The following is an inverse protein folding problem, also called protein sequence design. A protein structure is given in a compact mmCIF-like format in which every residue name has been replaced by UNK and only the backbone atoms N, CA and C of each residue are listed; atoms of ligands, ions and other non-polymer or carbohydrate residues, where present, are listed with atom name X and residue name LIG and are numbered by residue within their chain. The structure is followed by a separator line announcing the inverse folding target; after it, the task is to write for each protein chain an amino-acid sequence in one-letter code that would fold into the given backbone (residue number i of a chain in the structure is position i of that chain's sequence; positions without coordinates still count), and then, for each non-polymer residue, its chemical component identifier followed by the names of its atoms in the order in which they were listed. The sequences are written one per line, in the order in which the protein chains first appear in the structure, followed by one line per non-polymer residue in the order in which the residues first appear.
data_IF_497052820936
#
_entry.id   IF_497052820936
#
_cell.length_a   1.000
_cell.length_b   1.000
_cell.length_c   1.000
_cell.angle_alpha   90.00
_cell.angle_beta   90.00
_cell.angle_gamma   90.00
#
_symmetry.space_group_name_H-M   'P 1'
#
loop_
_entity.id
_entity.type
_entity.pdbx_description
1 polymer ?
#
# COMPACT_ATOMS: atom_id res chain seq x y z
N UNK A 1 -3.62 10.04 -15.92
CA UNK A 1 -2.37 8.88 -15.97
C UNK A 1 -2.02 9.73 -14.86
N UNK A 2 -1.51 8.91 -13.83
CA UNK A 2 0.36 8.91 -13.17
C UNK A 2 1.08 8.35 -14.17
N UNK A 3 2.59 8.91 -13.69
CA UNK A 3 3.59 8.27 -14.51
C UNK A 3 4.41 7.58 -12.87
N UNK A 4 4.04 7.48 -11.43
CA UNK A 4 4.46 6.69 -10.56
C UNK A 4 4.04 6.86 -9.74
N UNK A 5 3.89 6.06 -8.59
CA UNK A 5 2.93 5.93 -6.87
C UNK A 5 3.62 5.56 -5.74
N UNK A 6 3.43 6.27 -4.83
CA UNK A 6 3.24 5.38 -3.50
C UNK A 6 2.69 4.68 -2.85
N UNK A 7 2.90 3.42 -2.61
CA UNK A 7 1.75 2.59 -2.48
C UNK A 7 2.08 2.39 -0.44
N UNK A 8 1.27 2.51 0.33
CA UNK A 8 1.49 2.23 1.84
C UNK A 8 0.48 0.85 2.17
N UNK A 9 1.07 -0.42 2.76
CA UNK A 9 0.69 -1.56 2.09
C UNK A 9 0.68 -2.25 3.60
N UNK A 10 -0.15 -2.93 4.27
CA UNK A 10 0.41 -3.93 5.30
C UNK A 10 0.61 -5.46 5.13
N UNK A 11 1.39 -5.91 5.41
CA UNK A 11 2.16 -6.85 5.03
C UNK A 11 1.87 -7.95 6.03
N UNK A 12 0.87 -8.60 5.68
CA UNK A 12 -0.27 -9.45 6.82
C UNK A 12 0.87 -11.26 6.41
N UNK A 13 2.11 -11.40 7.08
CA UNK A 13 2.30 -12.95 7.15
C UNK A 13 1.87 -13.79 7.74
N UNK A 14 0.70 -13.76 7.94
CA UNK A 14 0.00 -14.82 8.93
C UNK A 14 -1.07 -15.37 7.27
N UNK A 15 -1.68 -14.48 6.36
CA UNK A 15 -2.37 -14.22 5.20
C UNK A 15 -1.68 -15.17 4.21
N UNK A 16 -0.58 -14.24 4.40
CA UNK A 16 0.68 -14.37 3.12
C UNK A 16 0.42 -13.54 1.78
N UNK A 17 -0.15 -12.46 2.53
CA UNK A 17 -0.55 -11.50 1.33
C UNK A 17 0.09 -10.14 2.03
N UNK A 18 0.00 -9.41 1.19
CA UNK A 18 0.01 -7.58 0.89
C UNK A 18 -1.68 -6.85 0.91
N UNK A 19 -1.31 -6.27 2.04
CA UNK A 19 -2.84 -4.89 1.81
C UNK A 19 -2.79 -3.67 1.53
N UNK A 20 -3.07 -3.64 0.70
CA UNK A 20 -3.11 -1.90 0.17
C UNK A 20 -3.98 -1.49 0.89
N UNK A 21 -3.18 -0.17 1.42
CA UNK A 21 -3.89 1.07 2.72
C UNK A 21 -4.14 2.25 1.89
N UNK A 22 -3.48 2.39 1.19
CA UNK A 22 -3.67 3.84 0.87
C UNK A 22 -2.51 3.58 -0.61
N UNK A 23 -2.59 5.06 -1.80
CA UNK A 23 -2.05 5.27 -2.47
C UNK A 23 -2.21 6.68 -2.89
N UNK A 24 -0.33 6.99 -3.58
CA UNK A 24 -0.15 8.72 -3.42
C UNK A 24 -0.16 9.05 -5.16
N UNK A 25 -0.37 9.39 -5.80
CA UNK A 25 -0.21 9.09 -7.25
C UNK A 25 0.69 10.28 -7.99
N UNK A 26 1.58 10.41 -8.32
CA UNK A 26 2.58 11.60 -8.65
C UNK A 26 2.66 11.55 -10.60
N UNK A 27 2.72 12.74 -10.76
CA UNK A 27 2.68 13.10 -12.35
C UNK A 27 4.73 13.15 -12.40
N UNK A 28 5.03 13.50 -11.81
CA UNK A 28 6.48 14.29 -11.79
C UNK A 28 7.31 13.10 -10.99
N UNK A 29 8.39 13.04 -11.58
CA UNK A 29 9.26 11.48 -11.30
C UNK A 29 10.17 12.11 -10.11
N UNK A 30 10.64 12.84 -10.31
CA UNK A 30 11.42 13.72 -9.21
C UNK A 30 10.74 13.99 -7.99
N UNK A 31 9.29 14.48 -7.95
CA UNK A 31 8.76 14.40 -7.11
C UNK A 31 8.27 13.68 -5.87
N UNK A 32 8.08 12.41 -6.66
CA UNK A 32 7.61 11.06 -6.37
C UNK A 32 8.99 10.62 -5.74
N UNK A 33 10.53 11.06 -5.63
CA UNK A 33 11.69 10.61 -5.35
C UNK A 33 11.80 11.14 -3.62
N UNK A 34 11.43 12.39 -3.93
CA UNK A 34 11.70 13.84 -2.91
C UNK A 34 10.60 13.45 -1.77
N UNK A 35 9.45 12.95 -2.01
CA UNK A 35 8.04 12.66 -1.26
C UNK A 35 8.99 11.26 -0.57
N UNK A 36 9.07 10.30 -1.24
CA UNK A 36 9.32 8.99 -0.86
C UNK A 36 10.29 9.16 0.09
N UNK A 37 11.11 9.81 -0.34
CA UNK A 37 12.49 9.78 0.96
C UNK A 37 12.70 10.19 1.77
N UNK A 38 11.46 11.63 2.17
CA UNK A 38 11.24 12.61 2.85
C UNK A 38 11.13 11.54 4.46
N UNK A 39 10.23 10.28 3.79
CA UNK A 39 8.99 9.41 4.67
C UNK A 39 10.23 8.82 5.57
N UNK A 40 9.83 9.14 7.10
CA UNK A 40 10.78 8.48 8.43
C UNK A 40 10.73 6.88 8.36
N UNK A 41 11.75 6.22 8.23
CA UNK A 41 12.27 5.04 8.32
C UNK A 41 11.60 4.65 9.47
N UNK A 42 11.15 3.21 10.01
CA UNK A 42 10.39 2.59 11.21
C UNK A 42 12.50 1.95 11.72
N UNK A 43 12.51 2.78 12.70
CA UNK A 43 13.64 2.06 13.78
C UNK A 43 13.60 0.30 13.97
N UNK A 44 12.44 -0.01 13.78
CA UNK A 44 12.17 -1.22 14.39
C UNK A 44 11.28 -2.21 13.26
N UNK A 45 11.19 -3.63 13.56
CA UNK A 45 10.64 -3.95 12.99
C UNK A 45 8.80 -3.57 12.58
N UNK A 46 8.87 -3.57 11.68
CA UNK A 46 6.98 -2.95 11.02
C UNK A 46 6.29 -3.60 9.74
N UNK A 47 5.46 -4.11 10.06
CA UNK A 47 4.29 -4.54 8.99
C UNK A 47 4.14 -3.90 7.90
N UNK A 48 4.65 -2.21 8.22
CA UNK A 48 3.51 -1.24 7.51
C UNK A 48 4.88 -0.84 6.49
N UNK A 49 4.79 -0.88 5.41
CA UNK A 49 5.64 -0.55 4.41
C UNK A 49 5.10 0.86 3.47
N UNK A 50 6.02 0.95 3.02
CA UNK A 50 6.04 2.28 1.96
C UNK A 50 6.81 1.38 0.72
N UNK A 51 6.10 1.88 -0.40
CA UNK A 51 6.95 1.24 -1.81
C UNK A 51 6.40 2.45 -2.58
N UNK A 52 7.60 2.87 -3.64
CA UNK A 52 7.85 3.69 -4.65
C UNK A 52 7.67 2.78 -5.79
N UNK A 53 6.54 3.08 -6.41
CA UNK A 53 6.22 2.44 -8.01
C UNK A 53 6.31 3.28 -8.74
N UNK A 54 7.09 2.58 -10.31
CA UNK A 54 5.97 3.14 -11.37
C UNK A 54 4.90 2.90 -11.77
N UNK A 55 4.54 3.32 -13.37
CA UNK A 55 3.31 3.81 -14.32
C UNK A 55 2.99 2.46 -14.65
N UNK A 56 3.81 1.11 -14.39
CA UNK A 56 3.41 -0.21 -14.56
C UNK A 56 3.13 -0.91 -13.35
N UNK A 57 3.50 -0.73 -11.98
CA UNK A 57 3.13 -0.86 -10.82
C UNK A 57 4.42 -1.49 -10.59
N UNK A 58 5.34 -1.82 -11.37
CA UNK A 58 6.53 -1.91 -10.54
C UNK A 58 7.04 -1.55 -9.40
N UNK A 59 7.56 -2.17 -8.47
CA UNK A 59 8.17 -1.72 -6.88
C UNK A 59 9.78 -0.89 -7.37
N UNK A 60 10.05 -0.20 -7.81
CA UNK A 60 11.68 0.27 -7.99
C UNK A 60 11.97 0.27 -6.52
N UNK A 61 11.45 0.66 -5.27
CA UNK A 61 12.13 0.87 -3.91
C UNK A 61 11.19 0.27 -2.84
N UNK A 62 11.42 0.26 -1.41
CA UNK A 62 10.50 -0.20 -0.18
C UNK A 62 11.36 0.18 0.97
N UNK A 63 10.75 0.66 1.81
CA UNK A 63 10.65 0.90 3.20
C UNK A 63 9.89 0.69 4.17
N UNK A 64 10.61 0.20 5.79
CA UNK A 64 9.36 0.18 6.58
C UNK A 64 9.27 1.54 7.10
N UNK A 65 7.76 1.42 7.42
CA UNK A 65 6.95 2.63 8.29
C UNK A 65 6.48 2.26 9.61
N UNK A 66 6.39 3.52 10.33
CA UNK A 66 5.64 3.21 11.50
C UNK A 66 4.23 2.97 10.84
N UNK A 67 2.98 2.68 11.89
CA UNK A 67 1.65 2.76 11.49
C UNK A 67 1.30 4.22 12.09
N UNK A 68 1.75 4.65 12.73
CA UNK A 68 1.38 6.78 13.23
C UNK A 68 1.61 7.11 12.03
N UNK A 69 2.37 6.82 11.18
CA UNK A 69 2.84 7.44 9.35
C UNK A 69 2.07 7.16 9.10
N UNK A 70 1.18 6.20 8.70
CA UNK A 70 0.35 5.60 8.06
C UNK A 70 -0.96 6.07 8.29
N UNK A 71 -1.17 6.61 9.34
CA UNK A 71 -2.72 6.59 10.10
C UNK A 71 -2.53 8.44 10.01
N UNK A 72 -1.38 9.17 9.69
CA UNK A 72 -1.26 10.35 10.07
C UNK A 72 -1.50 10.71 8.65
N UNK A 73 -0.93 10.02 7.99
CA UNK A 73 -0.96 10.00 5.93
C UNK A 73 -2.85 10.11 5.11
N UNK A 74 -2.82 9.05 6.10
CA UNK A 74 -4.49 8.46 5.18
C UNK A 74 -5.80 8.95 6.49
N UNK A 75 -4.96 9.51 7.71
CA UNK A 75 -6.14 10.70 8.10
C UNK A 75 -7.38 9.15 8.76
N UNK A 76 -6.93 8.16 8.94
CA UNK A 76 -7.47 7.07 9.31
C UNK A 76 -6.91 5.80 10.33
N UNK A 77 -7.45 5.38 11.30
CA UNK A 77 -6.43 4.07 11.67
C UNK A 77 -6.18 2.97 11.16
N UNK A 78 -5.08 2.40 11.59
CA UNK A 78 -5.00 1.22 10.22
C UNK A 78 -5.95 0.27 10.50
N UNK A 79 -6.26 0.13 11.66
CA UNK A 79 -7.16 -1.19 12.30
C UNK A 79 -8.54 -1.06 10.96
N UNK A 80 -8.99 0.35 10.98
CA UNK A 80 -9.75 0.25 9.51
C UNK A 80 -9.42 0.09 8.12
N UNK A 81 -8.51 0.97 8.15
CA UNK A 81 -7.59 0.18 6.53
C UNK A 81 -7.31 -0.58 6.54
N UNK A 82 -6.55 -2.01 7.48
CA UNK A 82 -6.25 -2.93 7.02
C UNK A 82 -7.79 -3.49 6.91
N UNK A 83 -8.82 -3.58 7.48
CA UNK A 83 -10.52 -4.19 7.42
C UNK A 83 -10.61 -3.69 5.81
N UNK A 84 -10.36 -2.14 5.75
CA UNK A 84 -11.01 -2.31 4.55
C UNK A 84 -10.06 -2.77 3.25
N UNK A 85 -9.09 -3.05 3.36
CA UNK A 85 -8.14 -3.14 1.78
C UNK A 85 -8.62 -5.19 2.12
N UNK A 86 -8.82 -5.42 2.95
CA UNK A 86 -8.87 -6.97 3.01
C UNK A 86 -10.69 -7.18 2.35
N UNK A 87 -11.62 -6.78 2.44
CA UNK A 87 -12.56 -6.36 2.27
C UNK A 87 -12.39 -6.22 0.57
N UNK A 88 -11.75 -5.55 -0.21
CA UNK A 88 -11.42 -4.95 -1.17
C UNK A 88 -10.59 -6.64 -1.98
N UNK A 89 -9.33 -7.16 -1.23
CA UNK A 89 -9.27 -8.05 -1.65
C UNK A 89 -9.90 -9.44 -1.74
N UNK A 90 -11.49 -9.20 -0.93
CA UNK A 90 -12.50 -10.48 -1.04
C UNK A 90 -13.40 -10.28 -1.93
N UNK A 91 -13.48 -8.68 -2.45
CA UNK A 91 -14.49 -8.50 -3.35
C UNK A 91 -14.31 -8.38 -4.60
N UNK A 92 -12.82 -8.41 -4.88
CA UNK A 92 -12.17 -8.92 -6.41
C UNK A 92 -11.83 -10.16 -6.50
N UNK A 93 -11.77 -11.27 -5.33
CA UNK A 93 -11.84 -12.50 -5.40
C UNK A 93 -13.24 -13.02 -6.16
N UNK A 94 -14.59 -11.89 -5.42
CA UNK A 94 -15.61 -13.04 -5.99
C UNK A 94 -16.39 -12.51 -7.38
N UNK A 95 -15.59 -11.11 -7.70
CA UNK A 95 -15.71 -10.50 -9.14
C UNK A 95 -15.30 -11.27 -10.03
N UNK A 96 -14.30 -11.91 -9.51
CA UNK A 96 -13.52 -12.87 -10.46
C UNK A 96 -13.69 -14.54 -10.67
N UNK A 97 -14.27 -14.49 -9.72
CA UNK A 97 -15.09 -16.10 -9.54
C UNK A 97 -16.38 -16.25 -10.73
N UNK A 98 -16.19 -16.29 -12.03
CA UNK A 98 -17.44 -16.64 -12.60
C UNK A 98 -17.74 -18.12 -12.25
N UNK A 99 -19.12 -18.41 -11.64
CA UNK A 99 -19.48 -18.98 -11.40
C UNK A 99 -19.50 -20.24 -11.29
N UNK A 100 -18.91 -21.04 -10.70
CA UNK A 100 -18.90 -22.44 -10.17
C UNK A 100 -19.71 -23.43 -9.62
N UNK A 101 -20.75 -23.06 -9.91
CA UNK A 101 -21.13 -23.80 -10.00
C UNK A 101 -22.37 -24.58 -10.75
N UNK A 102 -22.19 -25.91 -10.33
CA UNK A 102 -22.19 -26.97 -11.68
C UNK A 102 -23.60 -26.89 -12.62
#
# INVERSE_FOLDING_TARGET
MWNAYIDLIFVDEVASCDIALGRAGFKDLTEVGLVFDSLPVSDSYSAFMAQRCDASGAVLDSKPVNAELVEQLLGSPVTMLIQRGRDLATGWREELAPSMVA
#
